data_IF_795791433113
#
_entry.id   IF_795791433113
#
_cell.length_a   1.000
_cell.length_b   1.000
_cell.length_c   1.000
_cell.angle_alpha   90.00
_cell.angle_beta   90.00
_cell.angle_gamma   90.00
#
_symmetry.space_group_name_H-M   'P 1'
#
loop_
_entity.id
_entity.type
_entity.pdbx_description
1 polymer ?
#
# COMPACT_ATOMS: atom_id res chain seq x y z
N UNK A 1 -50.91 55.20 20.10
CA UNK A 1 -49.93 54.41 21.48
C UNK A 1 -48.76 53.94 20.37
N UNK A 2 -47.56 54.11 19.77
CA UNK A 2 -46.14 54.81 20.59
C UNK A 2 -45.62 53.37 21.07
N UNK A 3 -44.29 53.62 20.70
CA UNK A 3 -43.50 52.05 20.54
C UNK A 3 -42.49 52.11 19.86
N UNK A 4 -41.72 53.43 19.70
CA UNK A 4 -40.46 53.33 19.06
C UNK A 4 -39.57 52.77 20.25
N UNK A 5 -38.65 51.90 19.68
CA UNK A 5 -37.19 51.48 20.83
C UNK A 5 -36.25 50.77 19.34
N UNK A 6 -35.44 50.96 18.61
CA UNK A 6 -33.74 51.65 19.15
C UNK A 6 -33.65 50.09 19.06
N UNK A 7 -32.75 49.49 17.83
CA UNK A 7 -31.47 50.24 17.19
C UNK A 7 -29.91 49.21 18.35
N UNK A 8 -30.04 47.82 17.39
CA UNK A 8 -28.91 47.28 17.65
C UNK A 8 -27.77 47.18 16.92
N UNK A 9 -26.23 47.50 17.07
CA UNK A 9 -25.40 48.26 15.99
C UNK A 9 -24.37 46.84 15.46
N UNK A 10 -24.31 46.96 14.24
CA UNK A 10 -23.46 46.32 13.36
C UNK A 10 -22.17 46.97 13.63
N UNK A 11 -21.27 46.87 14.63
CA UNK A 11 -19.94 47.15 14.17
C UNK A 11 -18.82 46.35 15.27
N UNK A 12 -17.68 45.97 15.14
CA UNK A 12 -16.35 45.51 16.03
C UNK A 12 -16.17 43.84 15.78
N UNK A 13 -15.29 43.75 15.26
CA UNK A 13 -13.68 43.57 15.18
C UNK A 13 -12.88 43.41 14.54
N UNK A 14 -11.75 44.04 13.78
CA UNK A 14 -10.64 43.84 13.00
C UNK A 14 -9.86 42.63 13.77
N UNK A 15 -9.98 41.35 14.01
CA UNK A 15 -8.51 40.99 14.03
C UNK A 15 -7.58 40.71 13.04
N UNK A 16 -6.65 41.28 13.27
CA UNK A 16 -5.90 41.07 12.50
C UNK A 16 -4.68 40.09 12.67
N UNK A 17 -4.79 38.74 11.44
CA UNK A 17 -2.97 38.16 11.63
C UNK A 17 -2.76 38.37 11.54
N UNK A 18 -1.54 38.57 12.52
CA UNK A 18 -0.11 38.31 12.34
C UNK A 18 0.61 37.89 11.49
N UNK A 19 1.15 38.19 10.25
CA UNK A 19 2.30 37.80 9.18
C UNK A 19 3.00 37.35 10.02
N UNK A 20 3.31 35.87 10.20
CA UNK A 20 4.65 35.13 10.45
C UNK A 20 5.47 34.97 10.03
N UNK A 21 6.14 35.51 9.59
CA UNK A 21 7.30 35.33 8.50
C UNK A 21 8.26 34.37 8.61
N UNK A 22 8.58 32.99 8.04
CA UNK A 22 8.78 31.73 8.31
C UNK A 22 9.93 32.02 7.61
N UNK A 23 11.25 32.67 8.70
CA UNK A 23 12.33 32.37 8.26
C UNK A 23 13.27 31.32 7.12
N UNK A 24 14.00 32.00 5.89
CA UNK A 24 14.50 30.87 5.32
C UNK A 24 15.52 30.63 5.74
N UNK A 25 16.04 29.40 6.83
CA UNK A 25 17.01 28.92 7.63
C UNK A 25 17.45 27.66 6.20
N UNK A 26 18.57 28.43 5.46
CA UNK A 26 19.72 27.61 4.37
C UNK A 26 20.15 26.70 5.70
N UNK A 27 19.59 25.54 5.73
CA UNK A 27 20.92 24.47 6.21
C UNK A 27 21.40 23.61 4.87
N UNK A 28 22.31 23.76 4.47
CA UNK A 28 22.95 23.39 3.37
C UNK A 28 23.88 22.18 4.08
N UNK A 29 22.75 20.87 4.25
CA UNK A 29 23.72 19.88 4.13
C UNK A 29 23.42 19.05 2.76
N UNK A 30 24.56 18.39 2.58
CA UNK A 30 24.54 17.96 0.99
C UNK A 30 23.66 17.23 0.62
N UNK A 31 22.50 17.40 -0.26
CA UNK A 31 22.03 16.41 -1.07
C UNK A 31 22.42 16.56 -2.53
N UNK A 32 23.58 15.61 -2.83
CA UNK A 32 24.07 15.39 -3.91
C UNK A 32 22.79 15.02 -4.78
N UNK A 33 22.46 15.28 -5.88
CA UNK A 33 21.32 14.76 -7.09
C UNK A 33 19.95 14.47 -6.74
N UNK A 34 19.24 15.40 -6.85
CA UNK A 34 17.84 15.59 -7.29
C UNK A 34 17.88 16.56 -8.11
N UNK A 35 18.61 16.50 -9.28
CA UNK A 35 18.08 17.53 -10.66
C UNK A 35 17.87 16.96 -11.83
N UNK A 36 17.58 15.71 -11.43
CA UNK A 36 16.89 14.91 -12.64
C UNK A 36 15.45 14.42 -13.22
N UNK A 37 14.48 14.88 -11.88
CA UNK A 37 13.08 14.36 -11.93
C UNK A 37 12.42 15.65 -12.81
N UNK A 38 12.68 15.82 -14.10
CA UNK A 38 11.37 16.49 -14.66
C UNK A 38 9.86 15.70 -14.25
N UNK A 39 9.28 16.53 -13.16
CA UNK A 39 7.81 16.18 -13.03
C UNK A 39 7.35 17.19 -13.62
N UNK A 40 7.28 16.66 -15.05
CA UNK A 40 6.43 17.63 -15.74
C UNK A 40 5.18 17.12 -16.03
N UNK A 41 3.87 16.44 -15.87
CA UNK A 41 3.31 15.69 -16.32
C UNK A 41 2.24 14.61 -15.62
N UNK A 42 0.73 14.68 -15.19
CA UNK A 42 -0.35 14.57 -14.46
C UNK A 42 -0.05 13.11 -14.79
N UNK A 43 1.15 12.24 -14.52
CA UNK A 43 1.50 10.94 -14.42
C UNK A 43 0.56 9.64 -13.45
N UNK A 44 0.22 9.19 -13.24
CA UNK A 44 -0.56 8.55 -12.24
C UNK A 44 -0.35 7.91 -11.16
N UNK A 45 -0.50 7.40 -9.82
CA UNK A 45 -0.07 7.23 -8.46
C UNK A 45 0.93 6.10 -8.77
N UNK A 46 1.15 5.54 -9.48
CA UNK A 46 2.27 4.44 -10.06
C UNK A 46 3.78 4.93 -9.74
N UNK A 47 4.19 6.25 -10.54
CA UNK A 47 5.23 6.79 -10.32
C UNK A 47 5.74 6.86 -8.94
N UNK A 48 4.97 7.46 -7.90
CA UNK A 48 5.17 7.88 -6.55
C UNK A 48 5.70 5.96 -5.60
N UNK A 49 4.66 5.55 -6.03
CA UNK A 49 5.33 4.20 -5.78
C UNK A 49 6.65 3.57 -5.96
N UNK A 50 6.92 3.56 -7.41
CA UNK A 50 8.42 2.92 -7.83
C UNK A 50 10.02 3.89 -6.67
N UNK A 51 8.84 5.45 -6.42
CA UNK A 51 10.18 6.33 -5.61
C UNK A 51 10.05 5.46 -4.76
N UNK A 52 9.12 5.50 -3.86
CA UNK A 52 9.07 4.75 -2.68
C UNK A 52 9.67 3.43 -2.26
N UNK A 53 9.54 2.53 -3.41
CA UNK A 53 10.06 1.63 -2.56
C UNK A 53 11.29 1.02 -2.59
N UNK A 54 12.15 2.05 -3.57
CA UNK A 54 13.55 2.07 -3.66
C UNK A 54 14.31 3.07 -1.97
N UNK A 55 13.49 3.62 -1.63
CA UNK A 55 14.10 4.23 0.06
C UNK A 55 13.43 3.01 1.03
N UNK A 56 12.68 2.31 1.33
CA UNK A 56 12.49 0.90 1.93
C UNK A 56 13.39 0.23 1.68
N UNK A 57 14.34 -0.07 0.97
CA UNK A 57 15.40 -0.64 0.52
C UNK A 57 16.41 -0.55 0.93
N UNK A 58 16.67 0.79 1.65
CA UNK A 58 17.27 0.82 2.52
C UNK A 58 17.65 0.67 3.80
N UNK A 59 16.58 0.28 4.37
CA UNK A 59 17.01 -0.57 5.87
C UNK A 59 16.65 -2.04 6.18
N UNK A 60 16.56 -2.78 4.44
CA UNK A 60 16.92 -3.99 4.59
C UNK A 60 18.13 -5.00 4.32
N UNK A 61 18.27 -6.16 4.27
CA UNK A 61 19.42 -7.27 3.53
C UNK A 61 19.04 -6.57 1.99
N UNK A 62 20.49 -6.53 1.77
CA UNK A 62 20.68 -5.95 0.08
C UNK A 62 20.15 -6.94 -0.92
N UNK A 63 20.33 -8.14 -0.43
CA UNK A 63 19.74 -9.46 -1.49
C UNK A 63 18.13 -9.54 -1.45
N UNK A 64 17.65 -8.83 -0.32
CA UNK A 64 16.49 -9.05 -0.31
C UNK A 64 15.30 -7.96 -1.16
N UNK A 65 16.60 -6.99 -0.85
CA UNK A 65 15.69 -5.69 -1.61
C UNK A 65 15.86 -5.77 -3.27
N UNK A 66 16.83 -6.50 -3.61
CA UNK A 66 17.32 -6.41 -5.12
C UNK A 66 16.09 -7.42 -5.94
N UNK A 67 15.83 -8.64 -5.01
CA UNK A 67 14.93 -9.64 -5.44
C UNK A 67 13.13 -9.09 -5.30
N UNK A 68 12.89 -8.20 -4.33
CA UNK A 68 11.50 -7.66 -4.41
C UNK A 68 11.39 -6.54 -5.73
N UNK A 69 12.82 -5.82 -5.86
CA UNK A 69 12.58 -4.37 -6.79
C UNK A 69 12.19 -5.49 -7.75
N UNK A 70 13.07 -6.80 -8.52
CA UNK A 70 13.00 -7.12 -9.84
C UNK A 70 11.43 -7.94 -9.99
N UNK A 71 11.08 -8.23 -8.76
CA UNK A 71 9.14 -8.35 -9.02
C UNK A 71 8.57 -7.57 -9.40
N UNK A 72 8.96 -6.64 -8.27
CA UNK A 72 7.92 -5.41 -8.53
C UNK A 72 7.96 -4.67 -10.17
N UNK A 73 9.31 -4.83 -10.54
CA UNK A 73 9.79 -4.19 -12.13
C UNK A 73 8.95 -5.14 -13.11
N UNK A 74 8.73 -6.41 -12.85
CA UNK A 74 8.29 -7.38 -14.11
C UNK A 74 6.96 -7.48 -14.26
N UNK A 75 6.13 -7.18 -12.90
CA UNK A 75 4.88 -7.28 -12.70
C UNK A 75 4.45 -6.39 -13.99
N UNK A 76 2.45 -6.71 -15.05
CA UNK A 76 2.61 -5.79 -15.54
C UNK A 76 1.45 -4.62 -14.41
N UNK A 77 1.41 -3.76 -14.69
CA UNK A 77 0.63 -2.34 -14.08
C UNK A 77 -0.58 -2.94 -14.20
N UNK A 78 -1.45 -2.55 -12.40
CA UNK A 78 -2.55 -2.77 -12.15
C UNK A 78 -3.22 -1.64 -13.01
N UNK A 79 -4.83 -1.63 -13.46
CA UNK A 79 -5.33 -0.03 -13.14
C UNK A 79 -6.31 -0.17 -11.98
N UNK A 80 -6.60 1.03 -11.60
CA UNK A 80 -7.20 1.03 -10.47
C UNK A 80 -8.80 0.53 -10.40
N UNK A 81 -9.32 0.30 -12.20
CA UNK A 81 -10.48 -0.27 -11.72
C UNK A 81 -10.29 -2.07 -11.64
N UNK A 82 -9.26 -2.94 -11.73
CA UNK A 82 -8.86 -4.04 -11.23
C UNK A 82 -8.45 -3.66 -9.86
N UNK A 83 -7.94 -3.34 -9.97
CA UNK A 83 -7.33 -2.87 -8.25
C UNK A 83 -8.93 -3.24 -7.41
N UNK A 84 -9.30 -2.28 -7.80
CA UNK A 84 -10.96 -1.94 -6.93
C UNK A 84 -12.01 -2.99 -6.76
N UNK A 85 -11.47 -3.97 -8.35
CA UNK A 85 -12.42 -4.92 -8.02
C UNK A 85 -12.28 -6.39 -7.50
N UNK A 86 -10.57 -6.39 -7.86
CA UNK A 86 -9.92 -7.33 -6.88
C UNK A 86 -9.97 -6.86 -5.66
N UNK A 87 -9.93 -5.97 -4.69
CA UNK A 87 -10.52 -5.50 -3.57
C UNK A 87 -11.48 -6.00 -2.74
N UNK A 88 -12.78 -5.87 -3.89
CA UNK A 88 -14.21 -5.83 -3.15
C UNK A 88 -14.53 -7.29 -3.87
N UNK A 89 -14.05 -8.10 -4.43
CA UNK A 89 -13.66 -9.40 -4.32
C UNK A 89 -13.77 -10.33 -3.25
N UNK A 90 -11.91 -9.78 -2.45
CA UNK A 90 -11.25 -10.05 -1.71
C UNK A 90 -12.15 -9.87 -0.87
N UNK A 91 -12.90 -9.03 0.08
CA UNK A 91 -13.83 -8.57 0.74
C UNK A 91 -14.84 -9.54 1.45
N UNK A 92 -14.94 -11.07 0.54
CA UNK A 92 -15.76 -12.00 0.72
C UNK A 92 -14.95 -13.50 1.37
N UNK A 93 -13.28 -12.70 1.45
CA UNK A 93 -12.76 -14.16 2.04
C UNK A 93 -12.44 -14.22 3.53
N UNK A 94 -12.85 -15.13 4.12
CA UNK A 94 -13.04 -15.15 5.75
C UNK A 94 -11.45 -15.75 5.75
N UNK A 95 -10.21 -15.39 6.43
CA UNK A 95 -9.18 -16.04 6.87
C UNK A 95 -9.18 -16.40 8.15
N UNK A 96 -9.03 -17.45 8.76
CA UNK A 96 -8.69 -18.36 9.67
C UNK A 96 -7.97 -16.81 10.86
N UNK A 97 -8.01 -16.77 11.79
CA UNK A 97 -7.53 -15.93 12.88
C UNK A 97 -6.48 -16.51 13.36
N UNK A 98 -5.60 -16.02 13.22
CA UNK A 98 -4.04 -16.45 14.14
C UNK A 98 -4.45 -16.93 15.66
N UNK A 99 -4.82 -17.82 16.20
CA UNK A 99 -5.34 -17.42 17.60
C UNK A 99 -4.02 -18.29 18.65
N UNK A 100 -3.24 -17.39 18.60
CA UNK A 100 -2.11 -17.83 19.86
C UNK A 100 -1.45 -18.98 18.89
N UNK A 101 -1.37 -19.39 18.07
CA UNK A 101 -0.96 -20.69 17.36
C UNK A 101 -0.39 -20.24 15.84
N UNK A 102 0.13 -21.53 15.47
CA UNK A 102 0.64 -21.76 14.24
C UNK A 102 -0.58 -21.51 13.19
N UNK A 103 -0.85 -20.85 12.02
CA UNK A 103 -1.54 -20.14 11.25
C UNK A 103 -1.09 -21.84 10.26
N UNK A 104 -2.32 -23.11 9.96
CA UNK A 104 -2.22 -24.03 9.15
C UNK A 104 -2.52 -23.42 7.45
N UNK A 105 -1.14 -23.62 6.69
CA UNK A 105 -1.03 -23.45 5.19
C UNK A 105 -2.15 -24.24 4.67
N UNK A 106 -2.81 -25.22 5.09
CA UNK A 106 -3.86 -26.09 4.27
C UNK A 106 -5.55 -25.43 4.80
N UNK A 107 -5.20 -24.87 5.83
CA UNK A 107 -6.33 -24.33 6.32
C UNK A 107 -6.68 -22.87 5.77
N UNK A 108 -5.59 -21.75 5.55
CA UNK A 108 -5.71 -20.55 4.96
C UNK A 108 -5.64 -20.51 3.05
N UNK A 109 -5.34 -22.66 2.43
CA UNK A 109 -6.06 -23.01 1.25
C UNK A 109 -7.43 -23.00 1.38
N UNK A 110 -7.60 -24.01 2.09
CA UNK A 110 -8.89 -24.33 2.44
C UNK A 110 -10.34 -23.61 2.49
N UNK A 111 -9.95 -21.93 3.17
CA UNK A 111 -10.83 -21.11 3.32
C UNK A 111 -10.90 -20.17 2.20
N UNK A 112 -9.74 -19.93 0.80
CA UNK A 112 -9.98 -19.18 0.44
C UNK A 112 -9.98 -19.82 -1.27
N UNK A 113 -9.95 -21.34 -1.27
CA UNK A 113 -10.83 -22.11 -1.90
C UNK A 113 -12.26 -22.09 -1.84
N UNK A 114 -12.68 -22.35 -0.47
CA UNK A 114 -14.30 -22.08 -0.19
C UNK A 114 -14.59 -20.67 -0.52
N UNK A 115 -14.13 -19.81 -0.77
CA UNK A 115 -14.67 -18.31 -0.84
C UNK A 115 -14.65 -18.24 -2.88
N UNK A 116 -14.28 -19.37 -3.30
CA UNK A 116 -14.34 -19.32 -4.83
C UNK A 116 -13.40 -19.30 -5.73
N UNK A 117 -11.89 -18.99 -4.94
CA UNK A 117 -10.74 -18.69 -5.69
C UNK A 117 -9.57 -20.25 -5.84
N UNK A 118 -9.78 -21.37 -6.56
CA UNK A 118 -9.54 -22.71 -6.80
C UNK A 118 -8.05 -22.77 -6.73
N UNK A 119 -7.41 -21.92 -7.34
CA UNK A 119 -6.12 -21.89 -7.43
C UNK A 119 -4.87 -21.13 -6.72
N UNK A 120 -5.35 -21.07 -5.31
CA UNK A 120 -4.09 -20.36 -4.63
C UNK A 120 -2.90 -20.35 -4.41
N UNK A 121 -1.64 -20.12 -4.29
CA UNK A 121 -0.53 -20.31 -4.17
C UNK A 121 -0.28 -20.05 -2.49
N UNK A 122 -0.45 -20.88 -1.41
CA UNK A 122 0.05 -20.42 -0.17
C UNK A 122 1.18 -21.33 0.61
N UNK A 123 1.83 -20.64 1.13
CA UNK A 123 3.08 -21.25 1.64
C UNK A 123 3.43 -20.38 3.19
N UNK A 124 4.31 -21.60 3.25
CA UNK A 124 5.07 -20.37 4.47
C UNK A 124 6.09 -19.08 3.85
N UNK A 125 6.61 -18.01 4.32
CA UNK A 125 6.90 -17.01 3.65
C UNK A 125 8.80 -17.65 4.31
N UNK A 126 9.16 -17.68 3.08
CA UNK A 126 10.81 -17.66 3.43
C UNK A 126 11.70 -16.73 3.50
N UNK A 127 12.94 -16.34 3.27
CA UNK A 127 13.88 -15.94 3.28
C UNK A 127 13.88 -14.92 2.20
N UNK A 128 13.71 -13.60 1.67
CA UNK A 128 13.69 -12.95 0.55
C UNK A 128 12.35 -12.95 0.13
N UNK A 129 10.62 -13.63 0.36
CA UNK A 129 9.65 -13.51 -0.06
C UNK A 129 9.10 -11.86 0.26
N UNK A 130 8.41 -11.65 0.10
CA UNK A 130 7.86 -10.43 0.37
C UNK A 130 6.79 -10.13 1.86
N UNK A 131 6.82 -11.48 2.62
CA UNK A 131 6.19 -11.37 3.93
C UNK A 131 7.36 -11.37 4.97
N UNK A 132 6.67 -11.57 6.46
CA UNK A 132 8.30 -11.92 7.29
C UNK A 132 8.55 -12.99 7.06
N UNK A 133 9.57 -13.87 7.74
CA UNK A 133 9.75 -15.30 6.99
C UNK A 133 9.39 -15.85 8.46
N UNK A 134 8.81 -17.07 8.05
CA UNK A 134 7.73 -17.79 9.35
C UNK A 134 5.96 -17.71 9.14
N UNK A 135 5.66 -16.02 8.66
CA UNK A 135 4.52 -16.42 8.09
C UNK A 135 4.01 -17.24 6.98
N UNK A 136 2.39 -17.35 7.34
CA UNK A 136 1.81 -17.62 6.21
C UNK A 136 1.70 -16.66 4.78
N UNK A 137 2.27 -16.86 3.82
CA UNK A 137 1.96 -15.80 2.32
C UNK A 137 1.41 -16.49 1.36
N UNK A 138 0.10 -16.02 0.94
CA UNK A 138 -0.80 -16.22 0.06
C UNK A 138 -1.21 -15.57 -1.09
N UNK A 139 -1.17 -16.27 -2.74
CA UNK A 139 -1.12 -15.50 -3.37
C UNK A 139 -2.36 -15.64 -4.29
N UNK A 140 -3.29 -14.83 -4.56
CA UNK A 140 -4.48 -15.40 -5.49
C UNK A 140 -5.14 -14.75 -6.79
N UNK A 141 -5.02 -15.33 -7.47
CA UNK A 141 -5.50 -14.73 -8.70
C UNK A 141 -6.88 -14.05 -9.29
N UNK A 142 -7.15 -12.52 -8.82
CA UNK A 142 -8.39 -12.67 -9.16
C UNK A 142 -8.55 -11.61 -10.39
N UNK A 143 -9.21 -11.89 -11.43
CA UNK A 143 -9.39 -10.62 -12.41
C UNK A 143 -8.71 -10.57 -13.51
N UNK A 144 -7.54 -11.33 -13.77
CA UNK A 144 -6.37 -10.78 -14.03
C UNK A 144 -5.35 -9.98 -13.57
N UNK A 145 -6.05 -9.91 -12.45
CA UNK A 145 -4.44 -9.76 -10.96
C UNK A 145 -4.63 -10.33 -10.06
N UNK A 146 -2.58 -10.46 -9.16
CA UNK A 146 -2.96 -11.32 -8.19
C UNK A 146 -3.25 -10.36 -6.72
N UNK A 147 -3.68 -10.88 -6.03
CA UNK A 147 -3.99 -10.53 -4.27
C UNK A 147 -3.20 -10.93 -4.03
N UNK A 148 -1.99 -10.62 -3.14
CA UNK A 148 -1.23 -10.92 -2.12
C UNK A 148 -1.18 -10.25 -0.21
N UNK A 149 -0.84 -11.56 0.36
CA UNK A 149 -0.75 -11.07 1.91
C UNK A 149 -0.22 -12.72 2.25
N UNK A 150 -0.53 -11.71 3.69
CA UNK A 150 0.04 -12.32 4.99
C UNK A 150 -0.54 -12.45 6.17
N UNK A 151 -0.10 -14.22 6.56
CA UNK A 151 -0.94 -14.02 8.49
C UNK A 151 0.04 -14.19 9.38
N UNK A 152 0.11 -13.31 10.37
CA UNK A 152 1.47 -13.98 11.31
C UNK A 152 1.53 -12.87 12.68
N UNK A 153 1.65 -12.85 13.19
CA UNK A 153 1.95 -11.87 14.45
C UNK A 153 0.85 -10.84 14.96
N UNK A 154 -0.34 -11.16 14.40
CA UNK A 154 -1.66 -10.18 15.00
C UNK A 154 -2.11 -9.19 14.01
N UNK A 155 -0.75 -9.13 12.55
CA UNK A 155 -0.95 -8.45 11.45
C UNK A 155 -1.47 -9.18 10.50
N UNK A 156 -2.10 -8.67 9.22
CA UNK A 156 -2.38 -9.02 8.20
C UNK A 156 -2.07 -7.77 7.14
N UNK A 157 -1.31 -8.01 6.13
CA UNK A 157 -1.30 -7.12 5.36
C UNK A 157 -1.71 -7.57 3.80
N UNK A 158 -1.85 -6.80 2.70
CA UNK A 158 -2.89 -6.85 1.74
C UNK A 158 -2.77 -5.71 0.48
N UNK A 159 -2.27 -6.31 -0.97
CA UNK A 159 -1.43 -5.52 -1.88
C UNK A 159 -2.34 -6.28 -3.22
N UNK A 160 -2.86 -5.32 -3.43
CA UNK A 160 -2.67 -5.90 -5.18
C UNK A 160 -2.13 -5.76 -6.25
N UNK A 161 -1.86 -6.37 -6.66
CA UNK A 161 -0.26 -6.15 -8.12
C UNK A 161 -1.11 -6.98 -8.87
N UNK A 162 -0.11 -6.87 -10.17
CA UNK A 162 -0.22 -7.25 -11.81
C UNK A 162 0.23 -8.88 -11.42
N UNK A 163 0.54 -9.69 -12.54
CA UNK A 163 1.08 -11.23 -12.53
C UNK A 163 2.49 -11.12 -12.90
N UNK A 164 2.86 -11.71 -12.60
CA UNK A 164 4.58 -12.08 -13.46
C UNK A 164 4.59 -12.31 -15.02
N UNK A 165 5.32 -12.13 -15.96
CA UNK A 165 5.54 -12.77 -16.87
C UNK A 165 4.82 -13.47 -17.67
N UNK A 166 5.20 -14.56 -16.96
CA UNK A 166 3.94 -15.77 -16.96
C UNK A 166 2.75 -16.28 -16.48
N UNK A 167 2.55 -15.12 -16.11
CA UNK A 167 0.78 -15.16 -15.93
C UNK A 167 0.46 -15.46 -14.31
N UNK A 168 2.28 -16.28 -13.27
CA UNK A 168 1.69 -16.32 -12.04
C UNK A 168 1.78 -15.22 -11.13
N UNK A 169 1.36 -15.82 -9.75
CA UNK A 169 1.52 -14.29 -8.79
C UNK A 169 2.64 -14.33 -7.58
N UNK A 170 3.33 -15.41 -7.99
CA UNK A 170 4.60 -15.42 -6.62
C UNK A 170 5.27 -16.48 -7.75
N UNK A 171 6.66 -15.97 -7.55
CA UNK A 171 8.04 -17.21 -8.14
C UNK A 171 7.35 -18.61 -7.40
N UNK A 172 8.29 -19.68 -7.57
CA UNK A 172 8.30 -20.93 -7.30
C UNK A 172 9.75 -20.55 -6.21
#
# INVERSE_FOLDING_TARGET
MAGEAARTRRSWLLIGLPAVAVAAGALAVGLPVLRGLGVAGNDPPVAVERSLFAVVCQVGRPDDCERRTRLHVDRRPVTAREQMRALTDWQRVVLPAPSGGVVAVDEVRAAIVAAGHPDPVVQIALAGDPAPPGTVLYAVPVYGTCVIGHLGGGSHDLQVVGPLPDGRCLPD
#
